data_IF_924651151583
#
_entry.id   IF_924651151583
#
_cell.length_a   1.000
_cell.length_b   1.000
_cell.length_c   1.000
_cell.angle_alpha   90.00
_cell.angle_beta   90.00
_cell.angle_gamma   90.00
#
_symmetry.space_group_name_H-M   'P 1'
#
loop_
_entity.id
_entity.type
_entity.pdbx_description
1 polymer ?
#
# COMPACT_ATOMS: atom_id res chain seq x y z
N UNK A 1 34.69 4.83 -31.94
CA UNK A 1 33.75 4.59 -30.98
C UNK A 1 33.08 3.37 -30.33
N UNK A 2 33.45 3.03 -29.14
CA UNK A 2 33.06 1.86 -28.26
C UNK A 2 31.66 2.04 -28.14
N UNK A 3 30.72 0.95 -28.51
CA UNK A 3 29.03 1.49 -28.45
C UNK A 3 28.50 0.79 -26.95
N UNK A 4 29.37 -0.11 -26.34
CA UNK A 4 29.27 -0.99 -25.53
C UNK A 4 28.88 -0.38 -23.99
N UNK A 5 29.40 1.17 -23.58
CA UNK A 5 28.93 1.27 -22.34
C UNK A 5 28.15 2.01 -22.32
N UNK A 6 27.63 2.23 -24.02
CA UNK A 6 25.96 3.27 -24.02
C UNK A 6 24.83 2.25 -23.85
N UNK A 7 25.62 1.06 -24.35
CA UNK A 7 24.84 -0.75 -24.37
C UNK A 7 23.94 -0.71 -22.56
N UNK A 8 25.18 -1.08 -22.05
CA UNK A 8 25.38 -0.96 -20.39
C UNK A 8 24.43 -0.09 -19.75
N UNK A 9 24.73 1.08 -19.40
CA UNK A 9 23.71 2.52 -19.63
C UNK A 9 22.59 2.05 -19.48
N UNK A 10 22.15 1.92 -21.26
CA UNK A 10 20.60 1.30 -21.03
C UNK A 10 19.99 0.40 -20.41
N UNK A 11 20.87 -0.87 -20.27
CA UNK A 11 20.11 -2.04 -19.66
C UNK A 11 20.64 -1.67 -18.37
N UNK A 12 21.51 -0.66 -18.13
CA UNK A 12 20.92 -0.49 -16.30
C UNK A 12 19.62 0.43 -15.74
N UNK A 13 19.58 1.09 -16.84
CA UNK A 13 18.57 2.00 -17.07
C UNK A 13 17.20 1.30 -17.14
N UNK A 14 16.79 0.58 -17.87
CA UNK A 14 15.94 -0.36 -17.94
C UNK A 14 15.62 -1.15 -17.13
N UNK A 15 16.83 -2.18 -16.56
CA UNK A 15 16.33 -2.51 -14.89
C UNK A 15 15.87 -1.98 -14.00
N UNK A 16 15.94 -0.93 -13.67
CA UNK A 16 15.92 0.20 -12.80
C UNK A 16 14.75 0.28 -13.06
N UNK A 17 13.82 0.37 -14.18
CA UNK A 17 12.43 0.99 -14.85
C UNK A 17 11.47 -0.22 -14.70
N UNK A 18 12.22 -1.56 -15.11
CA UNK A 18 11.27 -2.76 -14.77
C UNK A 18 11.41 -2.88 -12.90
N UNK A 19 12.27 -2.59 -12.24
CA UNK A 19 12.30 -2.84 -10.97
C UNK A 19 10.74 -1.75 -9.74
N UNK A 20 10.88 -0.60 -10.79
CA UNK A 20 10.65 0.54 -10.29
C UNK A 20 8.64 0.39 -10.79
N UNK A 21 8.40 -0.57 -11.85
CA UNK A 21 6.97 -0.56 -12.21
C UNK A 21 6.37 -1.88 -11.40
N UNK A 22 7.61 -2.74 -10.98
CA UNK A 22 7.18 -3.96 -10.17
C UNK A 22 6.56 -3.34 -8.64
N UNK A 23 7.59 -2.75 -8.10
CA UNK A 23 6.94 -1.99 -6.89
C UNK A 23 5.70 -1.56 -6.80
N UNK A 24 5.46 -0.49 -7.90
CA UNK A 24 3.87 -0.05 -7.94
C UNK A 24 2.97 -1.13 -8.01
N UNK A 25 3.77 -1.62 -8.85
CA UNK A 25 2.25 -3.45 -9.29
C UNK A 25 2.35 -4.01 -7.83
N UNK A 26 2.87 -4.00 -6.99
CA UNK A 26 2.74 -5.16 -6.17
C UNK A 26 1.69 -4.27 -4.86
N UNK A 27 2.29 -3.18 -4.86
CA UNK A 27 1.31 -1.97 -4.05
C UNK A 27 -0.18 -2.51 -4.44
N UNK A 28 -0.55 -2.05 -6.07
CA UNK A 28 -1.78 -1.92 -6.02
C UNK A 28 -2.22 -3.71 -6.05
N UNK A 29 -1.82 -4.42 -6.38
CA UNK A 29 -2.00 -6.04 -6.37
C UNK A 29 -2.36 -6.26 -4.99
N UNK A 30 -1.74 -5.87 -3.75
CA UNK A 30 -1.52 -6.33 -2.21
C UNK A 30 -3.15 -5.73 -1.74
N UNK A 31 -3.77 -4.45 -2.31
CA UNK A 31 -4.67 -3.68 -1.95
C UNK A 31 -5.59 -4.59 -2.56
N UNK A 32 -6.00 -4.83 -4.11
CA UNK A 32 -6.76 -5.58 -4.58
C UNK A 32 -6.99 -6.70 -3.83
N UNK A 33 -5.72 -7.65 -4.00
CA UNK A 33 -5.76 -9.08 -3.18
C UNK A 33 -6.56 -8.85 -1.76
N UNK A 34 -6.32 -7.67 -0.54
CA UNK A 34 -6.82 -7.87 0.25
C UNK A 34 -8.24 -8.04 0.06
N UNK A 35 -8.96 -6.53 -0.64
CA UNK A 35 -10.34 -7.07 -0.67
C UNK A 35 -11.13 -7.85 -1.59
N UNK A 36 -10.32 -8.62 -2.32
CA UNK A 36 -11.15 -9.67 -3.06
C UNK A 36 -11.09 -10.65 -1.83
N UNK A 37 -10.29 -10.78 -1.18
CA UNK A 37 -10.08 -11.75 0.18
C UNK A 37 -11.52 -11.18 0.87
N UNK A 38 -11.67 -10.28 1.34
CA UNK A 38 -12.70 -9.79 2.35
C UNK A 38 -13.85 -9.02 1.85
N UNK A 39 -13.64 -9.32 0.20
CA UNK A 39 -15.45 -8.86 -0.45
C UNK A 39 -16.63 -9.47 0.53
N UNK A 40 -16.56 -10.32 1.35
CA UNK A 40 -17.68 -11.05 1.66
C UNK A 40 -17.89 -10.37 3.37
N UNK A 41 -16.97 -9.63 3.59
CA UNK A 41 -17.11 -9.54 5.16
C UNK A 41 -17.70 -8.10 5.32
N UNK A 42 -18.98 -8.18 6.36
CA UNK A 42 -19.62 -6.82 6.67
C UNK A 42 -18.78 -6.00 7.38
N UNK A 43 -18.17 -4.73 6.56
CA UNK A 43 -17.27 -3.84 7.16
C UNK A 43 -18.15 -2.29 6.84
N UNK A 44 -18.29 -1.89 8.13
CA UNK A 44 -18.98 -0.02 8.09
C UNK A 44 -18.11 0.69 7.27
N UNK A 45 -18.90 1.97 7.14
CA UNK A 45 -17.51 2.89 5.95
C UNK A 45 -16.69 2.98 6.85
N UNK A 46 -16.52 3.25 8.11
CA UNK A 46 -15.23 3.61 9.34
C UNK A 46 -14.19 2.87 9.45
N UNK A 47 -14.49 1.42 9.00
CA UNK A 47 -13.66 0.05 9.11
C UNK A 47 -13.31 0.04 7.63
N UNK A 48 -13.61 0.50 6.08
CA UNK A 48 -13.13 1.04 5.04
C UNK A 48 -12.31 1.78 5.19
N UNK A 49 -12.23 2.80 5.51
CA UNK A 49 -11.45 4.03 5.31
C UNK A 49 -10.28 4.17 6.29
N UNK A 50 -10.42 3.30 7.89
CA UNK A 50 -9.36 2.74 8.06
C UNK A 50 -8.14 2.45 7.46
N UNK A 51 -9.00 0.80 7.03
CA UNK A 51 -8.25 -0.22 6.38
C UNK A 51 -7.82 -0.12 5.10
N UNK A 52 -8.09 1.15 4.49
CA UNK A 52 -7.55 1.41 3.02
C UNK A 52 -6.21 2.91 3.28
N UNK A 53 -6.10 3.49 4.63
CA UNK A 53 -5.30 4.33 4.93
C UNK A 53 -4.04 3.33 5.19
N UNK A 54 -4.62 1.56 6.02
CA UNK A 54 -3.54 0.98 6.26
C UNK A 54 -2.87 0.01 5.25
N UNK A 55 -3.12 -0.17 4.38
CA UNK A 55 -3.12 -0.42 2.78
C UNK A 55 -2.11 0.78 2.31
N UNK A 56 -2.48 1.82 2.26
CA UNK A 56 -1.91 2.50 1.67
C UNK A 56 -0.10 2.95 1.76
N UNK A 57 0.25 2.30 2.94
CA UNK A 57 1.54 2.73 3.40
C UNK A 57 0.97 3.30 4.79
N UNK A 58 0.52 2.82 5.69
CA UNK A 58 0.61 3.65 7.13
C UNK A 58 1.98 3.70 8.05
N UNK A 59 2.41 4.34 8.36
CA UNK A 59 3.52 5.05 9.29
C UNK A 59 3.78 4.98 10.89
N UNK A 60 3.78 3.74 11.39
CA UNK A 60 4.27 3.29 12.87
C UNK A 60 3.07 2.61 13.25
N UNK A 61 3.15 2.33 14.38
CA UNK A 61 2.38 0.98 14.64
C UNK A 61 0.97 1.86 15.22
N UNK A 62 -0.09 0.91 14.72
CA UNK A 62 -1.46 1.39 15.03
C UNK A 62 -1.91 0.94 16.08
N UNK A 63 -2.11 2.29 17.21
CA UNK A 63 -2.75 1.97 18.34
C UNK A 63 -3.77 2.38 18.38
N UNK A 64 -4.81 2.03 19.95
CA UNK A 64 -6.13 2.13 19.86
C UNK A 64 -6.35 4.01 19.81
N UNK A 65 -5.38 4.64 20.47
CA UNK A 65 -5.51 5.78 20.00
C UNK A 65 -5.63 6.97 18.38
N UNK A 66 -4.45 6.20 18.03
CA UNK A 66 -4.49 6.57 16.26
C UNK A 66 -5.92 5.91 15.51
N UNK A 67 -6.40 4.58 16.05
CA UNK A 67 -7.65 3.96 15.72
C UNK A 67 -8.53 5.15 15.97
N UNK A 68 -9.12 5.82 17.28
CA UNK A 68 -10.36 6.37 17.38
C UNK A 68 -9.99 7.54 16.74
N UNK A 69 -8.65 8.46 16.65
CA UNK A 69 -8.61 9.78 15.90
C UNK A 69 -8.81 9.26 14.24
N UNK A 70 -8.73 8.47 13.85
CA UNK A 70 -8.90 7.95 12.21
C UNK A 70 -10.80 7.36 11.99
N UNK A 71 -11.08 6.51 13.26
CA UNK A 71 -12.73 6.40 12.93
C UNK A 71 -13.42 7.71 12.99
N UNK A 72 -13.22 8.47 13.79
CA UNK A 72 -13.62 9.36 14.38
C UNK A 72 -14.55 8.87 15.31
N UNK A 73 -14.21 7.95 16.10
CA UNK A 73 -14.66 7.61 17.49
C UNK A 73 -14.29 7.82 18.77
N UNK A 74 -15.31 8.35 19.98
CA UNK A 74 -14.48 8.40 21.48
C UNK A 74 -13.67 6.72 21.90
N UNK A 75 -12.84 6.97 22.65
CA UNK A 75 -12.23 5.73 22.90
C UNK A 75 -13.36 4.81 23.58
N UNK A 76 -14.00 5.09 24.13
CA UNK A 76 -15.22 4.39 24.46
C UNK A 76 -16.38 3.61 23.51
N UNK A 77 -16.06 3.75 22.26
CA UNK A 77 -16.52 2.59 21.38
C UNK A 77 -15.27 1.84 20.86
N UNK A 78 -14.10 1.82 21.49
CA UNK A 78 -12.93 0.95 20.70
C UNK A 78 -12.89 -0.24 21.66
N UNK A 79 -14.01 -0.96 22.18
CA UNK A 79 -13.50 -1.86 23.11
C UNK A 79 -14.77 -2.94 22.58
#
# INVERSE_FOLDING_TARGET
>A
MDVTEGLAWFLDTLHRAVDQAQHSLDAVLVKTRFWQRWATTPLNERQVKLLNRLLDGFEGKLTSSKWAAIAKCSPDTSL
#
